data_IF_387963596177
#
_entry.id   IF_387963596177
#
_cell.length_a   1.000
_cell.length_b   1.000
_cell.length_c   1.000
_cell.angle_alpha   90.00
_cell.angle_beta   90.00
_cell.angle_gamma   90.00
#
_symmetry.space_group_name_H-M   'P 1'
#
loop_
_entity.id
_entity.type
_entity.pdbx_description
1 polymer ?
#
# COMPACT_ATOMS: atom_id res chain seq x y z
N UNK A 1 -13.99 25.34 -8.94
CA UNK A 1 -13.10 24.25 -8.40
C UNK A 1 -14.44 23.78 -7.35
N UNK A 2 -14.69 22.28 -7.86
CA UNK A 2 -15.47 21.74 -7.11
C UNK A 2 -14.88 20.28 -6.35
N UNK A 3 -13.91 20.34 -5.73
CA UNK A 3 -13.12 19.60 -4.68
C UNK A 3 -13.83 18.96 -3.67
N UNK A 4 -14.73 20.07 -2.85
CA UNK A 4 -15.82 19.21 -1.92
C UNK A 4 -16.98 18.77 -2.27
N UNK A 5 -17.46 19.11 -3.84
CA UNK A 5 -18.66 18.04 -4.30
C UNK A 5 -18.68 16.62 -4.43
N UNK A 6 -17.34 16.17 -3.19
CA UNK A 6 -17.10 14.46 -3.42
C UNK A 6 -18.54 13.89 -3.90
N UNK A 7 -19.31 13.19 -4.45
CA UNK A 7 -20.07 12.41 -4.68
C UNK A 7 -20.48 11.60 -3.28
N UNK A 8 -21.40 11.46 -2.67
CA UNK A 8 -21.73 10.54 -2.58
C UNK A 8 -21.77 9.65 -0.88
N UNK A 9 -22.88 9.45 -0.20
CA UNK A 9 -23.05 8.54 0.69
C UNK A 9 -22.36 7.64 0.68
N UNK A 10 -21.24 7.39 1.49
CA UNK A 10 -20.50 6.20 1.33
C UNK A 10 -19.09 6.85 0.74
N UNK A 11 -18.36 7.54 0.22
CA UNK A 11 -17.27 7.89 -0.06
C UNK A 11 -16.74 8.72 0.30
N UNK A 12 -15.50 8.64 0.87
CA UNK A 12 -14.65 8.97 1.91
C UNK A 12 -14.01 10.57 1.14
N UNK A 13 -14.50 11.93 1.78
CA UNK A 13 -13.83 13.24 1.27
C UNK A 13 -12.66 13.42 1.85
N UNK A 14 -11.85 13.47 1.12
CA UNK A 14 -10.48 13.80 2.09
C UNK A 14 -10.67 15.26 3.01
N UNK A 15 -11.08 15.80 2.31
CA UNK A 15 -11.21 17.71 2.48
C UNK A 15 -12.45 17.72 3.60
N UNK A 16 -13.92 17.11 3.00
CA UNK A 16 -15.02 17.20 3.92
C UNK A 16 -14.33 16.50 5.47
N UNK A 17 -13.98 15.13 5.35
CA UNK A 17 -13.76 14.47 6.44
C UNK A 17 -12.22 15.10 7.26
N UNK A 18 -11.47 15.47 6.55
CA UNK A 18 -10.88 16.37 7.16
C UNK A 18 -9.05 15.71 7.38
N UNK A 19 -9.17 14.68 6.98
CA UNK A 19 -8.18 13.83 6.91
C UNK A 19 -7.67 13.15 5.28
N UNK A 20 -6.59 12.43 5.10
CA UNK A 20 -6.33 11.63 4.12
C UNK A 20 -6.45 10.14 4.67
N UNK A 21 -6.84 8.91 3.64
CA UNK A 21 -6.54 7.51 4.24
C UNK A 21 -6.03 6.85 3.05
N UNK A 22 -5.86 5.26 2.70
CA UNK A 22 -5.17 4.45 1.49
C UNK A 22 -6.15 3.73 1.47
N UNK A 23 -7.35 3.62 1.70
CA UNK A 23 -8.72 2.99 1.02
C UNK A 23 -9.83 3.59 0.42
N UNK A 24 -10.29 3.20 -0.58
CA UNK A 24 -11.34 3.54 -1.27
C UNK A 24 -11.53 5.28 -2.40
N UNK A 25 -10.32 6.27 -1.64
CA UNK A 25 -10.40 7.49 -2.68
C UNK A 25 -8.84 7.87 -2.93
N UNK A 26 -7.99 6.68 -3.48
CA UNK A 26 -6.77 6.80 -4.07
C UNK A 26 -7.08 8.10 -5.51
N UNK A 27 -7.96 8.57 -6.06
CA UNK A 27 -7.65 8.99 -7.62
C UNK A 27 -8.40 10.56 -7.09
N UNK A 28 -9.03 10.40 -5.74
CA UNK A 28 -9.23 11.75 -5.58
C UNK A 28 -8.60 12.58 -4.55
N UNK A 29 -7.32 11.81 -3.75
CA UNK A 29 -6.27 12.10 -2.91
C UNK A 29 -5.01 12.08 -4.00
N UNK A 30 -5.17 11.83 -4.79
CA UNK A 30 -3.83 11.86 -5.76
C UNK A 30 -3.79 13.13 -6.40
N UNK A 31 -5.16 13.84 -7.29
CA UNK A 31 -5.74 14.54 -7.62
C UNK A 31 -5.56 15.94 -6.94
N UNK A 32 -6.08 15.82 -5.60
CA UNK A 32 -5.45 16.77 -4.39
C UNK A 32 -4.04 16.90 -4.14
N UNK A 33 -3.46 16.30 -4.08
CA UNK A 33 -1.95 16.32 -3.81
C UNK A 33 -1.34 16.86 -5.60
N UNK A 34 -1.82 16.26 -6.59
CA UNK A 34 -1.29 16.99 -7.87
C UNK A 34 -1.89 18.07 -7.70
N UNK A 35 -3.12 18.99 -7.52
CA UNK A 35 -3.68 20.06 -7.22
C UNK A 35 -2.74 21.02 -6.73
N UNK A 36 -2.29 20.63 -5.11
CA UNK A 36 -0.74 21.05 -4.60
C UNK A 36 -0.07 22.18 -5.46
N UNK A 37 0.61 21.19 -6.54
CA UNK A 37 1.96 21.57 -7.40
C UNK A 37 1.47 22.51 -8.64
N UNK A 38 0.13 22.48 -8.74
CA UNK A 38 -0.23 22.88 -9.62
C UNK A 38 0.11 24.79 -9.78
N UNK A 39 0.72 25.46 -10.88
CA UNK A 39 0.89 27.10 -11.18
C UNK A 39 -0.50 27.78 -10.91
N UNK A 40 -1.03 28.45 -10.02
CA UNK A 40 -2.37 29.32 -9.69
C UNK A 40 -3.09 28.42 -8.54
N UNK A 41 -3.13 27.38 -8.01
CA UNK A 41 -3.28 26.37 -6.89
C UNK A 41 -4.43 27.57 -5.63
N UNK A 42 -5.18 28.02 -6.01
CA UNK A 42 -6.01 28.51 -4.83
C UNK A 42 -5.65 27.91 -3.37
N UNK A 43 -4.82 29.42 -2.55
CA UNK A 43 -4.27 28.92 -1.93
C UNK A 43 -4.70 28.48 -0.31
N UNK A 44 -6.26 28.55 -0.27
CA UNK A 44 -7.42 28.00 0.77
C UNK A 44 -7.16 26.53 0.80
N UNK A 45 -7.86 25.94 -0.53
CA UNK A 45 -7.63 24.82 -1.11
C UNK A 45 -6.19 23.92 -0.83
N UNK A 46 -5.13 24.64 -0.82
CA UNK A 46 -3.49 24.14 -0.49
C UNK A 46 -3.50 23.61 0.75
N UNK A 47 -4.17 24.66 1.23
CA UNK A 47 -3.69 24.93 3.09
C UNK A 47 -5.17 23.54 3.35
N UNK A 48 -5.85 23.44 3.21
CA UNK A 48 -7.23 22.68 3.41
C UNK A 48 -6.63 21.27 3.21
N UNK A 49 -5.83 21.08 2.02
CA UNK A 49 -5.32 19.56 1.72
C UNK A 49 -4.04 19.58 2.14
N UNK A 50 -3.53 20.53 2.85
CA UNK A 50 -1.78 20.41 3.18
C UNK A 50 -2.40 19.74 4.71
N UNK A 51 -3.60 19.90 5.31
CA UNK A 51 -4.34 19.89 6.90
C UNK A 51 -4.54 18.52 6.38
N UNK A 52 -5.56 18.10 5.78
CA UNK A 52 -6.11 16.85 5.50
C UNK A 52 -4.77 15.79 5.69
N UNK A 53 -3.81 15.47 4.93
CA UNK A 53 -2.88 14.95 4.76
C UNK A 53 -2.06 14.58 5.77
N UNK A 54 -1.84 16.18 6.63
CA UNK A 54 -1.02 15.93 7.87
C UNK A 54 -1.92 15.34 9.05
N UNK A 55 -3.38 15.14 8.64
CA UNK A 55 -4.24 14.09 10.18
C UNK A 55 -3.99 12.99 9.30
N UNK A 56 -4.19 12.87 8.30
CA UNK A 56 -4.05 11.26 7.47
C UNK A 56 -2.75 10.91 8.19
N UNK A 57 -1.72 11.62 8.29
CA UNK A 57 -0.25 10.82 8.91
C UNK A 57 -0.80 10.93 10.26
N UNK A 58 -1.06 11.73 10.53
CA UNK A 58 -0.84 11.71 12.48
C UNK A 58 -1.75 10.27 13.04
N UNK A 59 -3.25 10.12 12.12
CA UNK A 59 -4.13 9.76 13.11
C UNK A 59 -4.05 7.91 12.42
N UNK A 60 -2.79 7.84 11.50
CA UNK A 60 -2.42 6.49 11.10
C UNK A 60 -1.00 5.95 10.77
N UNK A 61 -0.47 6.84 9.66
CA UNK A 61 0.95 6.23 9.49
C UNK A 61 1.84 6.16 10.60
N UNK A 62 2.15 7.66 11.05
CA UNK A 62 3.30 8.08 11.78
C UNK A 62 2.53 7.62 13.80
N UNK A 63 1.22 8.10 13.76
CA UNK A 63 0.45 8.55 15.08
C UNK A 63 0.32 6.50 15.59
N UNK A 64 0.33 5.69 14.22
CA UNK A 64 0.25 4.30 15.43
C UNK A 64 1.39 3.10 14.72
N UNK A 65 2.18 3.90 14.41
CA UNK A 65 3.46 3.29 13.70
C UNK A 65 4.18 2.20 15.05
N UNK A 66 4.39 2.87 16.69
CA UNK A 66 4.58 2.21 17.27
C UNK A 66 3.84 0.45 18.01
N UNK A 67 2.74 1.03 17.09
CA UNK A 67 1.27 -0.41 17.20
C UNK A 67 2.02 -1.64 16.03
N UNK A 68 3.12 -1.42 15.25
CA UNK A 68 3.87 -2.41 14.45
C UNK A 68 5.16 -2.33 14.56
N UNK A 69 6.00 -3.53 15.14
CA UNK A 69 7.26 -3.99 15.26
C UNK A 69 7.78 -3.72 14.04
N UNK A 70 7.33 -3.42 12.57
CA UNK A 70 8.18 -3.20 11.32
C UNK A 70 7.75 -1.88 11.23
N UNK A 71 7.06 -1.00 12.22
CA UNK A 71 6.92 0.30 11.72
C UNK A 71 6.40 0.99 10.26
N UNK A 72 5.49 -0.02 9.86
CA UNK A 72 4.58 -0.09 8.76
C UNK A 72 3.15 -0.26 8.86
N UNK A 73 2.73 0.64 9.91
CA UNK A 73 1.67 0.17 10.55
C UNK A 73 0.77 0.16 9.42
N UNK A 74 -0.49 -0.25 9.08
CA UNK A 74 -2.01 -0.24 8.46
C UNK A 74 -2.98 -0.84 9.61
N UNK A 75 -4.18 -0.84 9.55
CA UNK A 75 -5.09 -1.36 9.96
C UNK A 75 -5.17 -3.06 9.81
N UNK A 76 -5.33 -4.06 10.95
CA UNK A 76 -5.59 -5.22 10.01
C UNK A 76 -6.01 -6.02 8.91
N UNK A 77 -7.16 -5.30 9.02
CA UNK A 77 -8.18 -5.04 8.03
C UNK A 77 -7.65 -4.99 6.43
N UNK A 78 -6.59 -3.99 6.34
CA UNK A 78 -6.17 -4.07 5.13
C UNK A 78 -5.00 -4.67 5.06
N UNK A 79 -4.72 -5.62 6.23
CA UNK A 79 -3.99 -7.22 5.13
C UNK A 79 -5.21 -7.85 4.12
N UNK A 80 -5.37 -7.29 3.37
CA UNK A 80 -6.46 -8.00 2.16
C UNK A 80 -5.59 -8.05 1.03
N UNK A 81 -6.50 -7.73 -0.52
CA UNK A 81 -6.34 -7.82 -1.73
C UNK A 81 -5.39 -6.48 -1.80
N UNK A 82 -4.06 -6.69 -2.37
CA UNK A 82 -3.21 -5.17 -2.69
C UNK A 82 -2.93 -4.71 -1.19
N UNK A 83 -2.36 -5.49 -0.19
CA UNK A 83 -2.32 -5.00 1.15
C UNK A 83 -0.96 -3.73 0.94
N UNK A 84 0.14 -4.47 0.07
CA UNK A 84 1.24 -3.99 -0.25
C UNK A 84 1.03 -2.81 -1.07
N UNK A 85 0.13 -2.55 -1.67
CA UNK A 85 -0.36 -1.28 -2.73
C UNK A 85 -0.44 -0.25 -1.09
N UNK A 86 -1.68 -0.85 -0.37
CA UNK A 86 -2.14 0.11 0.82
C UNK A 86 -0.52 0.72 1.34
N UNK A 87 0.11 -0.34 1.86
CA UNK A 87 1.82 0.26 2.74
C UNK A 87 2.16 0.93 1.80
N UNK A 88 2.40 0.61 0.21
CA UNK A 88 2.91 2.00 -0.10
C UNK A 88 2.07 3.34 -0.54
N UNK A 89 1.05 3.35 -0.52
CA UNK A 89 0.23 4.78 -0.24
C UNK A 89 0.83 5.10 0.49
N UNK A 90 0.28 4.66 1.75
CA UNK A 90 0.70 5.39 3.04
C UNK A 90 2.69 6.04 3.49
N UNK A 91 2.98 5.33 2.52
CA UNK A 91 4.66 5.86 2.58
C UNK A 91 4.45 7.25 1.52
N UNK A 92 4.17 6.73 0.15
CA UNK A 92 3.89 7.87 -0.09
C UNK A 92 3.27 9.41 -0.06
N UNK A 93 1.95 9.01 0.90
CA UNK A 93 1.93 10.39 2.03
C UNK A 93 2.50 10.87 2.77
N UNK A 94 3.58 9.95 3.68
CA UNK A 94 4.68 10.71 4.15
C UNK A 94 5.47 11.64 3.67
N UNK A 95 5.88 10.53 2.23
CA UNK A 95 6.79 11.15 1.56
C UNK A 95 6.27 13.30 0.99
N UNK A 96 4.76 12.93 0.66
CA UNK A 96 4.21 14.12 0.37
C UNK A 96 4.45 14.82 1.77
N UNK A 97 3.32 15.03 2.43
CA UNK A 97 3.95 15.13 3.82
C UNK A 97 5.13 16.18 4.19
N UNK A 98 6.36 15.24 4.11
CA UNK A 98 7.73 16.05 4.37
C UNK A 98 7.72 17.24 2.91
N UNK A 99 7.79 16.98 1.73
CA UNK A 99 7.72 17.66 0.52
C UNK A 99 6.92 18.59 0.54
N UNK A 100 5.23 18.73 1.01
CA UNK A 100 4.25 19.79 1.07
C UNK A 100 4.81 20.70 2.33
N UNK A 101 5.81 19.75 3.40
CA UNK A 101 5.62 20.86 4.66
C UNK A 101 4.79 20.67 5.64
N UNK A 102 3.82 19.97 5.72
CA UNK A 102 2.42 20.06 5.83
C UNK A 102 2.59 20.27 7.67
N UNK A 103 3.51 19.71 7.94
CA UNK A 103 3.99 19.98 9.78
C UNK A 103 5.60 20.18 9.58
N UNK A 104 5.99 21.62 10.05
CA UNK A 104 7.14 21.59 9.78
C UNK A 104 7.89 21.38 11.08
N UNK A 105 7.48 21.01 12.37
CA UNK A 105 7.84 19.98 13.23
C UNK A 105 8.40 19.12 13.09
N UNK A 106 7.76 18.40 11.70
CA UNK A 106 7.72 16.65 11.70
C UNK A 106 8.18 16.20 10.25
N UNK A 107 8.47 17.72 9.73
CA UNK A 107 8.72 16.98 8.15
C UNK A 107 9.88 15.56 8.39
N UNK A 108 10.62 16.09 8.72
CA UNK A 108 12.19 14.77 8.60
C UNK A 108 11.20 13.68 8.93
N UNK A 109 10.45 13.97 10.25
CA UNK A 109 10.04 12.43 10.81
C UNK A 109 9.00 11.79 9.84
N UNK A 110 8.56 12.60 9.07
CA UNK A 110 7.41 11.78 7.43
C UNK A 110 8.37 11.45 6.44
N UNK A 111 9.21 11.95 6.38
CA UNK A 111 9.83 11.36 5.60
C UNK A 111 10.51 9.93 6.33
N UNK A 112 11.51 9.74 7.27
CA UNK A 112 11.67 8.65 8.10
C UNK A 112 10.29 7.58 8.13
N UNK A 113 9.37 7.86 8.28
CA UNK A 113 8.28 7.32 8.12
C UNK A 113 7.90 6.53 6.95
N UNK A 114 7.98 7.36 6.11
CA UNK A 114 7.58 7.10 4.35
C UNK A 114 8.54 5.82 3.90
N UNK A 115 10.21 5.97 4.81
CA UNK A 115 11.23 5.44 4.65
C UNK A 115 11.61 3.84 5.34
N UNK A 116 10.17 3.60 6.20
CA UNK A 116 9.64 2.68 7.20
C UNK A 116 8.82 1.50 6.59
N UNK A 117 7.67 2.31 5.19
CA UNK A 117 6.87 1.31 4.82
C UNK A 117 7.97 0.91 3.69
N UNK A 118 9.15 1.65 2.76
CA UNK A 118 9.25 1.20 2.06
C UNK A 118 10.07 -0.04 2.23
N UNK A 119 11.26 0.30 3.97
CA UNK A 119 11.69 -0.87 4.26
C UNK A 119 11.43 -2.38 4.13
N UNK A 120 9.31 -1.95 4.38
CA UNK A 120 8.75 -2.94 4.77
C UNK A 120 8.44 -4.07 3.59
N UNK A 121 8.25 -3.33 2.07
CA UNK A 121 8.25 -3.57 0.78
C UNK A 121 9.90 -4.62 0.94
N UNK A 122 11.03 -4.16 1.01
CA UNK A 122 11.99 -4.23 0.78
C UNK A 122 12.54 -5.87 1.71
N UNK A 123 11.68 -6.30 2.21
CA UNK A 123 12.13 -7.21 3.05
C UNK A 123 12.28 -7.27 4.66
N UNK A 124 11.74 -6.32 5.13
CA UNK A 124 11.43 -5.96 6.34
C UNK A 124 10.35 -6.18 6.97
N UNK A 125 9.63 -7.04 6.62
CA UNK A 125 8.40 -7.94 7.10
C UNK A 125 8.51 -9.39 7.50
N UNK A 126 7.23 -10.03 8.15
CA UNK A 126 7.70 -10.87 8.48
C UNK A 126 7.71 -12.33 7.88
N UNK A 127 7.94 -12.05 6.63
CA UNK A 127 7.77 -12.41 5.43
C UNK A 127 9.50 -13.16 5.42
N UNK A 128 9.97 -12.14 4.95
CA UNK A 128 11.44 -11.41 5.00
C UNK A 128 10.99 -11.60 3.15
N UNK A 129 10.68 -11.58 2.51
CA UNK A 129 10.52 -11.31 1.47
C UNK A 129 10.61 -9.70 1.15
N UNK A 130 11.34 -9.64 0.07
CA UNK A 130 11.38 -8.38 -0.86
C UNK A 130 10.15 -8.49 -2.04
N UNK A 131 9.18 -7.81 -1.67
CA UNK A 131 7.72 -7.84 -2.79
C UNK A 131 7.68 -7.18 -3.75
N UNK A 132 9.56 -7.12 -4.54
CA UNK A 132 9.00 -6.61 -5.77
C UNK A 132 10.07 -7.77 -6.75
N UNK A 133 9.26 -8.29 -7.85
CA UNK A 133 9.86 -9.06 -8.32
C UNK A 133 11.29 -8.83 -9.05
N UNK A 134 11.96 -9.69 -9.22
CA UNK A 134 13.15 -9.62 -9.83
C UNK A 134 14.58 -8.72 -9.02
N UNK A 135 14.19 -8.52 -7.85
CA UNK A 135 14.72 -7.71 -7.11
C UNK A 135 16.08 -8.15 -6.79
N UNK A 136 16.76 -9.62 -6.84
CA UNK A 136 17.65 -10.17 -6.77
C UNK A 136 19.18 -9.38 -7.43
N UNK A 137 18.35 -9.03 -9.12
CA UNK A 137 19.00 -8.68 -9.51
C UNK A 137 20.31 -7.22 -9.08
N UNK A 138 19.52 -6.95 -7.98
CA UNK A 138 19.96 -5.78 -7.50
C UNK A 138 20.13 -5.77 -5.82
N UNK A 139 20.42 -7.20 -5.98
CA UNK A 139 21.01 -7.60 -4.42
C UNK A 139 19.88 -7.95 -3.19
N UNK A 140 18.80 -8.58 -3.58
CA UNK A 140 17.69 -8.79 -2.82
C UNK A 140 18.25 -10.77 -2.18
N UNK A 141 18.25 -11.29 -0.84
CA UNK A 141 18.41 -12.11 -0.93
C UNK A 141 17.21 -13.13 -1.02
N UNK A 142 16.23 -12.64 -0.89
CA UNK A 142 14.41 -12.95 -0.89
C UNK A 142 13.34 -12.57 -1.68
N UNK A 143 13.64 -12.36 -2.86
CA UNK A 143 13.09 -11.69 -4.21
C UNK A 143 11.67 -12.16 -3.80
N UNK A 144 10.38 -11.94 -4.24
CA UNK A 144 9.12 -12.68 -4.86
C UNK A 144 9.85 -13.13 -6.44
N UNK A 145 8.76 -14.33 -6.84
CA UNK A 145 9.25 -14.80 -8.29
C UNK A 145 8.56 -15.04 -8.96
N UNK A 146 7.28 -14.85 -8.68
CA UNK A 146 5.82 -14.72 -8.85
C UNK A 146 4.91 -13.89 -9.27
N UNK A 147 3.71 -13.76 -9.97
CA UNK A 147 2.54 -12.16 -10.19
C UNK A 147 1.42 -13.44 -10.30
N UNK A 148 0.68 -12.88 -9.81
CA UNK A 148 -0.64 -14.01 -10.71
C UNK A 148 -1.67 -13.48 -11.29
N UNK A 149 -1.49 -12.28 -11.65
CA UNK A 149 -2.70 -10.87 -12.46
C UNK A 149 -2.63 -11.07 -13.94
N UNK A 150 -3.18 -11.18 -15.00
CA UNK A 150 -2.98 -10.76 -15.87
C UNK A 150 -1.90 -11.58 -16.93
N UNK A 151 -1.19 -10.96 -17.58
CA UNK A 151 -0.29 -11.81 -18.36
C UNK A 151 0.86 -12.59 -17.89
N UNK A 152 0.71 -12.63 -16.20
CA UNK A 152 2.16 -13.18 -15.37
C UNK A 152 1.14 -14.24 -14.50
N UNK A 153 -0.42 -14.93 -15.02
CA UNK A 153 -0.59 -15.79 -14.57
C UNK A 153 0.18 -17.57 -15.22
N UNK A 154 -0.05 -18.22 -14.24
CA UNK A 154 0.36 -19.61 -14.97
C UNK A 154 -0.17 -20.13 -16.47
N UNK A 155 1.29 -20.73 -16.77
CA UNK A 155 1.20 -20.92 -18.45
C UNK A 155 1.40 -19.67 -19.16
N UNK A 156 1.50 -18.65 -18.67
CA UNK A 156 1.79 -17.27 -19.62
C UNK A 156 3.11 -17.05 -19.73
N UNK A 157 3.80 -16.64 -20.46
CA UNK A 157 5.32 -16.42 -20.91
C UNK A 157 6.18 -15.64 -19.81
N UNK A 158 5.51 -14.84 -18.66
CA UNK A 158 5.80 -14.26 -17.68
C UNK A 158 5.76 -14.96 -16.08
N UNK A 159 4.89 -16.25 -16.23
CA UNK A 159 4.54 -16.93 -15.10
C UNK A 159 5.73 -17.19 -13.91
N UNK A 160 7.13 -17.56 -14.77
CA UNK A 160 8.19 -17.88 -14.02
C UNK A 160 9.40 -16.71 -13.80
N UNK A 161 8.89 -15.33 -14.56
CA UNK A 161 9.55 -14.64 -14.98
C UNK A 161 9.25 -13.02 -15.63
N UNK A 162 8.44 -12.39 -13.93
CA UNK A 162 7.99 -11.56 -14.34
C UNK A 162 8.72 -10.27 -14.62
N UNK A 163 8.18 -9.16 -15.33
CA UNK A 163 9.39 -8.00 -15.66
C UNK A 163 9.50 -7.32 -14.23
N UNK A 164 11.12 -7.25 -14.15
CA UNK A 164 11.79 -7.05 -12.63
C UNK A 164 10.50 -4.86 -12.26
N UNK A 165 10.82 -5.53 -10.89
CA UNK A 165 10.55 -4.33 -9.80
C UNK A 165 8.81 -4.12 -9.93
N UNK A 166 8.17 -5.06 -9.98
CA UNK A 166 6.80 -5.51 -10.31
C UNK A 166 6.49 -5.50 -8.51
N UNK A 167 5.25 -4.80 -7.96
CA UNK A 167 4.89 -4.95 -6.40
C UNK A 167 4.04 -5.95 -6.44
N UNK A 168 4.72 -7.01 -6.11
CA UNK A 168 2.94 -8.10 -5.26
C UNK A 168 1.73 -7.41 -4.74
N UNK A 169 0.49 -7.78 -5.09
CA UNK A 169 -0.48 -7.70 -4.11
C UNK A 169 -0.46 -7.72 -2.29
N UNK A 170 0.55 -8.63 -1.88
CA UNK A 170 1.01 -8.51 -0.40
C UNK A 170 -0.17 -9.80 0.05
N UNK A 171 0.39 -9.74 1.79
CA UNK A 171 -0.63 -10.40 2.63
C UNK A 171 -1.78 -10.18 2.46
N UNK A 172 -3.06 -11.57 2.29
CA UNK A 172 -4.32 -11.38 2.12
C UNK A 172 -5.04 -12.70 3.25
N UNK A 173 -5.25 -11.47 4.56
CA UNK A 173 -5.81 -12.28 5.49
C UNK A 173 -7.44 -13.31 5.60
N UNK A 174 -7.88 -12.25 4.33
CA UNK A 174 -9.33 -12.72 4.14
C UNK A 174 -9.31 -13.96 2.92
N UNK A 175 -8.21 -14.83 2.53
CA UNK A 175 -8.00 -15.81 1.64
C UNK A 175 -9.11 -16.98 1.64
N UNK A 176 -9.69 -17.44 0.54
CA UNK A 176 -10.80 -17.87 0.94
C UNK A 176 -10.57 -19.09 -0.57
N UNK A 177 -10.24 -20.14 -0.73
CA UNK A 177 -9.82 -20.74 -1.64
C UNK A 177 -11.00 -21.33 -2.23
N UNK A 178 -10.64 -21.10 -4.05
CA UNK A 178 -12.30 -21.88 -4.63
C UNK A 178 -12.72 -22.97 -4.36
N UNK A 179 -13.77 -23.33 -4.31
CA UNK A 179 -14.41 -24.87 -4.02
C UNK A 179 -13.99 -25.82 -4.95
N UNK A 180 -13.32 -25.38 -6.53
CA UNK A 180 -12.82 -26.25 -6.94
C UNK A 180 -11.11 -26.43 -6.86
N UNK A 181 -10.26 -26.09 -5.58
CA UNK A 181 -9.06 -26.38 -5.47
C UNK A 181 -9.16 -27.36 -4.45
N UNK A 182 -8.53 -28.42 -5.13
CA UNK A 182 -8.06 -29.61 -4.54
C UNK A 182 -6.45 -29.55 -3.65
N UNK A 183 -5.94 -28.81 -4.09
CA UNK A 183 -4.41 -28.42 -2.82
C UNK A 183 -4.32 -28.12 -1.38
N UNK A 184 -3.22 -28.14 -0.54
CA UNK A 184 -3.40 -27.66 0.49
C UNK A 184 -2.92 -26.11 0.54
N UNK A 185 -3.82 -25.40 0.99
CA UNK A 185 -3.46 -24.13 1.89
C UNK A 185 -2.16 -23.68 2.29
N UNK A 186 -1.23 -23.12 1.74
CA UNK A 186 -0.32 -22.17 2.51
C UNK A 186 -0.19 -20.93 2.28
N UNK A 187 0.57 -20.27 2.93
CA UNK A 187 0.42 -20.42 4.87
C UNK A 187 -1.38 -21.31 4.98
N UNK A 188 -1.44 -21.90 6.41
CA UNK A 188 -2.64 -22.18 6.44
C UNK A 188 -3.55 -21.17 6.83
N UNK A 189 -5.03 -21.26 6.65
CA UNK A 189 -6.03 -20.33 6.93
C UNK A 189 -5.44 -19.85 8.66
N UNK A 190 -6.15 -18.16 9.02
CA UNK A 190 -5.94 -18.19 10.32
C UNK A 190 -4.30 -17.55 10.70
N UNK A 191 -3.56 -17.49 9.70
CA UNK A 191 -2.35 -16.99 9.65
C UNK A 191 -2.27 -15.62 10.53
N UNK A 192 -1.23 -15.32 11.23
CA UNK A 192 -1.22 -13.68 11.72
C UNK A 192 -1.38 -12.47 10.32
N UNK A 193 -1.87 -11.57 10.20
CA UNK A 193 -2.61 -11.30 9.04
C UNK A 193 -1.57 -10.78 7.93
N UNK A 194 0.01 -10.17 8.29
CA UNK A 194 0.90 -9.82 7.58
C UNK A 194 1.89 -11.16 7.30
N UNK A 195 1.49 -12.53 7.90
CA UNK A 195 2.08 -13.41 7.56
C UNK A 195 1.33 -14.50 6.59
N UNK A 196 0.19 -14.13 5.79
CA UNK A 196 -1.06 -15.00 4.84
C UNK A 196 -0.39 -14.35 3.49
N UNK A 197 0.80 -15.17 3.47
CA UNK A 197 1.85 -14.69 1.71
C UNK A 197 2.30 -15.52 1.67
N UNK A 198 1.85 -16.06 0.11
CA UNK A 198 2.73 -17.62 -0.36
C UNK A 198 3.53 -16.36 -1.55
N UNK A 199 4.37 -16.84 -2.36
CA UNK A 199 4.94 -16.60 -3.24
C UNK A 199 4.80 -17.84 -4.57
N UNK A 200 3.46 -17.71 -4.86
CA UNK A 200 2.94 -18.67 -5.97
C UNK A 200 2.15 -18.04 -6.85
N UNK A 201 2.02 -18.43 -7.99
CA UNK A 201 1.13 -18.42 -9.27
C UNK A 201 1.21 -19.82 -9.53
N UNK A 202 -0.32 -20.33 -9.33
CA UNK A 202 -0.23 -21.75 -9.54
C UNK A 202 -1.63 -21.08 -10.81
N UNK A 203 -2.65 -22.35 -11.57
CA UNK A 203 -3.59 -22.28 -11.91
C UNK A 203 -4.45 -22.13 -11.08
N UNK A 204 -5.81 -21.03 -11.95
CA UNK A 204 -6.91 -20.94 -10.92
C UNK A 204 -7.83 -21.79 -10.49
N UNK A 205 -8.28 -22.21 -9.64
CA UNK A 205 -8.66 -20.80 -8.67
C UNK A 205 -6.74 -20.87 -7.74
N UNK A 206 -7.00 -19.02 -8.03
CA UNK A 206 -5.48 -18.57 -7.47
C UNK A 206 -6.10 -18.45 -6.23
N UNK A 207 -5.11 -18.84 -5.55
CA UNK A 207 -4.57 -18.46 -3.99
C UNK A 207 -4.24 -16.88 -4.10
N UNK A 208 -4.44 -16.23 -4.34
CA UNK A 208 -4.27 -14.88 -3.99
C UNK A 208 -3.89 -14.24 -2.95
N UNK A 209 -2.83 -14.96 -2.56
CA UNK A 209 -2.26 -14.14 -1.29
C UNK A 209 -1.69 -12.78 -1.98
N UNK A 210 -1.46 -12.90 -3.14
CA UNK A 210 -1.85 -11.04 -3.34
C UNK A 210 -2.45 -9.92 -2.99
#
# INVERSE_FOLDING_TARGET
>A
DHYDDAPTTGVHNPIADGYFETSGSYEIQRGLMSYCMATGATPSVVTAVKNSINQGIQNQAYGQRNNDPYKSYTWDGHNCWGSNGIKAEWGNLCVFGNKFNVNAGLAATYLKTGEEYLHYIHGRNPNAFNYLTQSQLYGADKPITQIYHGWFHHGTAWDTNPAPGILSGGPNMYFVPDASYIGTIEPPQNQPPMKSYKDWNTSWPENSWE
#
